data_IF_680110539512
#
_entry.id   IF_680110539512
#
_cell.length_a   1.000
_cell.length_b   1.000
_cell.length_c   1.000
_cell.angle_alpha   90.00
_cell.angle_beta   90.00
_cell.angle_gamma   90.00
#
_symmetry.space_group_name_H-M   'P 1'
#
loop_
_entity.id
_entity.type
_entity.pdbx_description
1 polymer ?
#
# COMPACT_ATOMS: atom_id res chain seq x y z
N UNK A 1 -5.61 21.19 17.88
CA UNK A 1 -5.99 20.68 16.46
C UNK A 1 -5.73 18.93 16.63
N UNK A 2 -5.46 18.58 17.24
CA UNK A 2 -5.38 17.09 17.43
C UNK A 2 -4.68 16.41 16.23
N UNK A 3 -4.35 16.91 15.43
CA UNK A 3 -3.07 16.58 14.39
C UNK A 3 -1.83 16.44 14.88
N UNK A 4 -0.66 15.78 14.42
CA UNK A 4 0.29 15.04 14.84
C UNK A 4 1.70 15.26 13.63
N UNK A 5 2.16 15.89 13.75
CA UNK A 5 3.42 16.31 12.52
C UNK A 5 4.43 14.63 12.55
N UNK A 6 4.56 15.10 11.67
CA UNK A 6 5.67 13.64 10.96
C UNK A 6 6.79 13.76 12.10
N UNK A 7 7.26 12.86 12.51
CA UNK A 7 8.75 12.69 13.29
C UNK A 7 9.75 12.91 11.96
N UNK A 8 10.25 14.39 12.12
CA UNK A 8 11.52 14.38 11.16
C UNK A 8 12.80 13.92 11.82
N UNK A 9 13.85 13.55 10.98
CA UNK A 9 14.89 12.83 10.68
C UNK A 9 15.90 13.32 12.02
N UNK A 10 16.41 12.09 12.69
CA UNK A 10 17.68 12.16 13.60
C UNK A 10 18.19 10.71 14.20
N UNK A 11 17.54 10.47 14.22
CA UNK A 11 17.57 8.71 15.54
C UNK A 11 17.25 7.47 14.81
N UNK A 12 17.56 7.45 13.75
CA UNK A 12 17.56 5.96 12.82
C UNK A 12 16.07 4.84 12.98
N UNK A 13 15.40 6.00 13.04
CA UNK A 13 13.84 5.19 13.22
C UNK A 13 13.23 4.91 11.62
N UNK A 14 13.92 5.00 10.40
CA UNK A 14 13.57 4.25 9.23
C UNK A 14 14.67 4.89 8.53
N UNK A 15 14.73 3.16 7.63
CA UNK A 15 15.12 3.46 6.41
C UNK A 15 15.62 2.30 5.03
N UNK A 16 14.51 3.04 3.69
CA UNK A 16 14.12 2.15 3.22
C UNK A 16 14.66 2.05 1.38
N UNK A 17 14.58 0.80 0.88
CA UNK A 17 15.34 1.16 -0.39
C UNK A 17 14.92 0.05 -1.89
N UNK A 18 13.94 0.44 -2.95
CA UNK A 18 13.63 0.01 -3.81
C UNK A 18 14.92 -0.49 -4.50
N UNK A 19 14.68 -1.71 -4.99
CA UNK A 19 16.09 -2.19 -6.21
C UNK A 19 15.28 -2.87 -6.95
N UNK A 20 15.89 -3.00 -8.01
CA UNK A 20 15.32 -4.09 -9.16
C UNK A 20 16.24 -5.09 -9.18
N UNK A 21 15.80 -6.55 -9.01
CA UNK A 21 16.96 -7.77 -9.20
C UNK A 21 16.70 -8.32 -10.42
N UNK A 22 16.20 -7.96 -11.49
CA UNK A 22 16.25 -7.76 -13.13
C UNK A 22 17.62 -7.53 -13.54
N UNK A 23 17.82 -8.05 -14.24
CA UNK A 23 19.06 -8.25 -15.19
C UNK A 23 19.65 -7.08 -15.93
N UNK A 24 20.92 -6.61 -16.23
CA UNK A 24 20.94 -5.62 -17.04
C UNK A 24 21.10 -6.44 -18.78
N UNK A 25 20.41 -6.06 -19.81
CA UNK A 25 20.08 -6.04 -20.90
C UNK A 25 20.84 -4.95 -21.83
N UNK A 26 21.61 -5.99 -23.01
CA UNK A 26 22.34 -5.10 -24.27
C UNK A 26 21.01 -4.75 -25.74
N UNK A 27 20.77 -4.11 -25.21
CA UNK A 27 19.64 -3.73 -26.63
C UNK A 27 20.75 -3.43 -27.95
N UNK A 28 19.88 -4.14 -29.27
CA UNK A 28 20.03 -3.78 -30.56
C UNK A 28 21.97 -3.62 -30.45
N UNK A 29 22.16 -4.76 -29.71
CA UNK A 29 23.92 -5.32 -30.23
C UNK A 29 24.23 -5.57 -31.39
N UNK A 30 25.88 -4.66 -31.31
CA UNK A 30 26.18 -4.87 -33.10
C UNK A 30 25.47 -3.80 -33.97
N UNK A 31 24.96 -2.45 -33.09
CA UNK A 31 24.71 -1.44 -34.06
C UNK A 31 24.96 -0.16 -33.41
N UNK A 32 25.15 0.96 -34.55
CA UNK A 32 25.48 1.74 -34.06
C UNK A 32 24.16 2.68 -32.71
N UNK A 33 23.22 2.14 -32.33
CA UNK A 33 21.99 1.44 -31.57
C UNK A 33 22.06 1.40 -30.27
N UNK A 34 23.49 0.88 -29.96
CA UNK A 34 23.67 -0.94 -28.97
C UNK A 34 23.44 0.16 -27.95
N UNK A 35 22.47 -0.21 -27.09
CA UNK A 35 22.88 0.51 -25.65
C UNK A 35 22.24 -0.55 -24.30
N UNK A 36 22.59 -0.46 -22.77
CA UNK A 36 22.49 -1.30 -22.06
C UNK A 36 21.45 -0.40 -20.86
N UNK A 37 20.19 -1.33 -20.60
CA UNK A 37 19.32 -0.97 -19.87
C UNK A 37 19.35 -2.00 -18.83
N UNK A 38 18.71 -1.95 -17.51
CA UNK A 38 17.94 -2.86 -17.01
C UNK A 38 16.53 -3.19 -17.78
N UNK A 39 16.36 -4.56 -17.38
CA UNK A 39 14.99 -4.94 -17.46
C UNK A 39 13.62 -4.78 -16.78
N UNK A 40 12.82 -4.10 -17.17
CA UNK A 40 11.75 -4.14 -16.02
C UNK A 40 12.03 -2.44 -16.06
N UNK A 41 13.28 -1.71 -16.10
CA UNK A 41 13.02 -0.39 -15.99
C UNK A 41 12.03 0.98 -16.10
N UNK A 42 11.83 1.69 -15.66
CA UNK A 42 12.46 1.96 -14.10
C UNK A 42 11.37 0.63 -13.26
N UNK A 43 11.76 0.91 -11.96
CA UNK A 43 11.31 0.33 -10.74
C UNK A 43 9.74 0.98 -10.78
N UNK A 44 8.45 0.34 -11.07
CA UNK A 44 7.35 0.66 -10.66
C UNK A 44 6.84 0.53 -8.86
N UNK A 45 7.62 0.04 -8.22
CA UNK A 45 7.20 -0.43 -7.09
C UNK A 45 7.63 0.73 -5.86
N UNK A 46 6.83 1.01 -4.94
CA UNK A 46 6.70 2.22 -4.11
C UNK A 46 6.28 1.92 -2.62
N UNK A 47 7.56 2.22 -1.91
CA UNK A 47 6.77 2.21 -0.51
C UNK A 47 6.77 3.46 -0.17
N UNK A 48 6.20 3.72 1.19
CA UNK A 48 5.91 5.32 1.91
C UNK A 48 5.44 4.79 3.06
N UNK A 49 6.56 5.43 4.18
CA UNK A 49 6.24 5.08 5.67
C UNK A 49 6.24 6.52 6.40
N UNK A 50 5.48 6.97 7.06
CA UNK A 50 5.36 8.10 7.99
C UNK A 50 5.14 7.36 9.94
N UNK A 51 6.12 8.27 10.18
CA UNK A 51 5.69 7.53 11.83
C UNK A 51 5.24 9.57 12.10
N UNK A 52 4.12 9.12 13.30
CA UNK A 52 3.70 10.07 13.96
C UNK A 52 3.92 9.53 16.01
N UNK A 53 3.79 10.42 16.46
CA UNK A 53 3.98 9.92 18.00
C UNK A 53 3.06 8.74 18.51
N UNK A 54 1.71 8.86 18.12
CA UNK A 54 0.59 7.65 18.24
C UNK A 54 0.50 7.38 16.98
N UNK A 55 0.48 7.59 16.07
CA UNK A 55 0.11 6.91 14.63
C UNK A 55 1.32 6.14 13.46
N UNK A 56 1.04 5.89 12.78
CA UNK A 56 2.17 5.42 12.05
C UNK A 56 1.41 4.98 10.35
N UNK A 57 1.34 5.92 9.35
CA UNK A 57 1.11 5.49 7.69
C UNK A 57 2.38 4.73 6.90
N UNK A 58 1.85 3.24 6.37
CA UNK A 58 2.59 2.80 5.94
C UNK A 58 1.56 1.86 5.05
N UNK A 59 2.70 2.13 3.69
CA UNK A 59 1.71 1.41 2.62
C UNK A 59 2.97 0.95 1.52
N UNK A 60 2.35 -0.04 0.57
CA UNK A 60 3.12 -0.39 -0.68
C UNK A 60 2.20 -0.16 -1.85
N UNK A 61 2.93 0.20 -3.06
CA UNK A 61 2.27 -0.08 -4.11
C UNK A 61 3.28 -0.33 -5.59
N UNK A 62 2.62 -1.23 -5.99
CA UNK A 62 3.14 -2.16 -7.31
C UNK A 62 2.62 -1.50 -8.45
N UNK A 63 3.22 -0.67 -9.63
CA UNK A 63 3.11 -0.53 -10.56
C UNK A 63 2.17 -1.55 -12.13
N UNK A 64 0.89 -1.58 -12.43
CA UNK A 64 1.11 -2.59 -13.13
C UNK A 64 1.44 -2.46 -14.33
N UNK A 65 2.57 -3.70 -14.92
CA UNK A 65 3.52 -3.45 -15.96
C UNK A 65 4.73 -2.86 -15.77
N UNK A 66 5.67 -3.05 -16.70
CA UNK A 66 6.91 -1.48 -16.71
C UNK A 66 6.67 -0.55 -17.31
N UNK A 67 7.54 0.36 -16.97
CA UNK A 67 7.40 1.93 -17.32
C UNK A 67 7.13 2.81 -16.80
N UNK A 68 7.30 4.10 -17.92
CA UNK A 68 7.11 5.21 -16.75
C UNK A 68 5.58 5.20 -16.12
N UNK A 69 4.30 4.74 -16.72
CA UNK A 69 3.33 4.95 -16.84
C UNK A 69 3.27 4.12 -15.34
N UNK A 70 3.40 3.17 -15.30
CA UNK A 70 3.11 2.58 -13.82
C UNK A 70 3.63 2.88 -13.29
N UNK A 71 5.05 3.36 -13.13
CA UNK A 71 5.63 3.79 -12.02
C UNK A 71 4.94 5.52 -11.41
N UNK A 72 4.61 5.82 -12.53
CA UNK A 72 3.62 7.30 -12.20
C UNK A 72 2.42 7.14 -11.59
N UNK A 73 1.86 5.97 -11.90
CA UNK A 73 0.64 5.64 -10.97
C UNK A 73 0.65 5.16 -9.90
N UNK A 74 2.05 4.53 -9.58
CA UNK A 74 2.26 4.31 -8.08
C UNK A 74 2.80 5.30 -7.47
N UNK A 75 3.49 6.36 -7.91
CA UNK A 75 3.75 7.41 -7.16
C UNK A 75 2.58 8.82 -6.80
N UNK A 76 1.92 8.80 -7.76
CA UNK A 76 0.29 9.39 -7.55
C UNK A 76 -0.62 8.86 -6.22
N UNK A 77 -0.56 7.60 -6.82
CA UNK A 77 -1.38 7.01 -5.82
C UNK A 77 -0.60 6.60 -4.37
N UNK A 78 0.72 6.86 -3.90
CA UNK A 78 1.08 6.68 -2.83
C UNK A 78 1.34 7.76 -2.35
N UNK A 79 1.29 8.88 -2.60
CA UNK A 79 1.12 9.95 -2.46
C UNK A 79 0.46 10.53 -1.75
N UNK A 80 -0.76 10.32 -2.89
CA UNK A 80 -2.05 11.23 -2.62
C UNK A 80 -2.81 10.41 -1.29
N UNK A 81 -2.63 9.04 -1.37
CA UNK A 81 -3.17 8.37 0.05
C UNK A 81 -2.46 8.55 1.24
N UNK A 82 -1.02 8.54 1.15
CA UNK A 82 -0.43 9.40 2.31
C UNK A 82 -0.51 10.51 2.76
N UNK A 83 -0.80 11.62 1.80
CA UNK A 83 -1.37 13.10 1.90
C UNK A 83 -2.61 12.84 2.59
N UNK A 84 -3.42 12.11 2.32
CA UNK A 84 -4.99 12.50 2.88
C UNK A 84 -5.10 12.39 3.82
N UNK A 85 -3.95 10.90 4.16
CA UNK A 85 -4.49 10.57 5.61
C UNK A 85 -3.32 11.34 6.78
N UNK A 86 -2.49 12.10 6.22
CA UNK A 86 -1.91 12.59 7.01
C UNK A 86 -2.45 13.96 7.65
N UNK A 87 -3.05 13.94 6.53
CA UNK A 87 -4.31 15.32 7.09
C UNK A 87 -5.47 15.21 7.53
N UNK A 88 -5.69 13.89 7.48
CA UNK A 88 -7.32 13.46 7.90
C UNK A 88 -7.29 12.92 9.57
N UNK A 89 -5.88 12.56 10.04
CA UNK A 89 -5.51 11.53 10.49
C UNK A 89 -5.92 11.87 12.27
N UNK A 90 -6.00 13.16 12.58
CA UNK A 90 -6.46 13.78 13.80
C UNK A 90 -7.79 13.41 13.87
N UNK A 91 -9.01 13.10 12.91
CA UNK A 91 -10.49 12.98 13.02
C UNK A 91 -10.52 10.99 13.55
N UNK A 92 -9.31 10.38 13.11
CA UNK A 92 -9.08 9.20 13.78
C UNK A 92 -9.54 8.92 15.00
N UNK A 93 -11.16 8.74 15.52
CA UNK A 93 -11.60 8.87 16.51
C UNK A 93 -12.31 7.13 16.91
N UNK A 94 -12.99 6.66 15.49
CA UNK A 94 -12.68 4.91 15.83
C UNK A 94 -12.34 4.27 15.07
N UNK A 95 -12.54 3.02 15.14
CA UNK A 95 -11.47 2.21 14.10
C UNK A 95 -12.89 2.21 12.78
N UNK A 96 -13.93 2.59 12.61
CA UNK A 96 -14.94 2.77 12.13
C UNK A 96 -14.54 4.01 11.12
N UNK A 97 -13.99 4.83 11.72
CA UNK A 97 -14.12 6.24 11.18
C UNK A 97 -12.31 6.37 10.70
N UNK A 98 -11.60 5.63 10.78
CA UNK A 98 -10.19 5.20 10.10
C UNK A 98 -10.27 4.62 8.69
N UNK A 99 -11.22 3.41 9.07
CA UNK A 99 -11.91 2.37 7.77
C UNK A 99 -12.37 3.47 6.53
N UNK A 100 -12.98 4.53 7.41
CA UNK A 100 -13.43 5.19 6.48
C UNK A 100 -12.99 6.36 5.75
N UNK A 101 -12.13 6.99 6.32
CA UNK A 101 -11.01 7.75 6.07
C UNK A 101 -9.83 6.94 4.90
N UNK A 102 -9.47 5.29 5.61
CA UNK A 102 -8.97 4.80 4.31
C UNK A 102 -10.15 4.65 3.04
N UNK A 103 -10.66 4.40 3.23
CA UNK A 103 -11.91 4.20 1.62
C UNK A 103 -11.98 5.66 0.92
N UNK A 104 -12.00 6.65 1.65
CA UNK A 104 -11.38 7.75 0.60
C UNK A 104 -10.16 8.77 0.39
N UNK A 105 -9.08 7.52 1.48
CA UNK A 105 -7.54 8.04 0.52
C UNK A 105 -7.51 7.24 -0.32
N UNK A 106 -8.42 6.03 -0.76
CA UNK A 106 -8.10 5.39 -2.05
C UNK A 106 -8.86 5.74 -3.01
N UNK A 107 -9.77 6.40 -3.13
CA UNK A 107 -10.73 7.50 -3.61
C UNK A 107 -9.90 8.52 -4.37
N UNK A 108 -9.23 9.18 -3.45
CA UNK A 108 -8.13 10.52 -3.87
C UNK A 108 -7.00 10.05 -4.18
N UNK A 109 -6.41 8.75 -4.11
CA UNK A 109 -5.24 8.06 -4.68
C UNK A 109 -6.01 7.68 -5.86
N UNK A 110 -7.12 6.98 -6.66
CA UNK A 110 -7.26 7.06 -7.21
C UNK A 110 -7.63 8.08 -9.07
N UNK A 111 -8.17 9.49 -8.48
CA UNK A 111 -8.23 10.35 -8.72
C UNK A 111 -7.11 11.29 -9.56
N UNK A 112 -6.34 11.08 -8.31
CA UNK A 112 -4.72 11.76 -8.73
C UNK A 112 -3.92 11.23 -9.49
N UNK A 113 -4.21 9.71 -10.15
CA UNK A 113 -3.89 8.86 -11.42
C UNK A 113 -4.20 9.43 -12.52
N UNK A 114 -5.34 9.51 -12.96
CA UNK A 114 -6.27 10.26 -13.68
C UNK A 114 -5.81 12.11 -13.62
N UNK A 115 -5.52 12.55 -12.63
CA UNK A 115 -5.02 14.36 -12.83
C UNK A 115 -4.44 14.41 -13.87
N UNK A 116 -4.54 15.53 -14.64
CA UNK A 116 -3.86 16.09 -15.48
C UNK A 116 -4.07 15.49 -17.02
N UNK A 117 -4.34 13.89 -16.64
CA UNK A 117 -5.14 13.14 -18.37
C UNK A 117 -5.76 13.46 -19.36
N UNK A 118 -5.21 13.98 -20.72
CA UNK A 118 -6.49 14.36 -22.07
C UNK A 118 -7.41 13.11 -21.96
N UNK A 119 -6.80 12.30 -21.55
CA UNK A 119 -7.95 10.52 -22.25
C UNK A 119 -6.67 9.40 -20.63
N UNK A 120 -8.19 9.63 -20.18
CA UNK A 120 -7.90 8.62 -18.76
C UNK A 120 -7.08 6.97 -19.28
N UNK A 121 -7.56 6.54 -20.28
CA UNK A 121 -6.20 5.65 -20.66
C UNK A 121 -4.88 6.08 -21.14
N UNK A 122 -4.26 7.08 -21.42
CA UNK A 122 -3.08 7.44 -21.11
C UNK A 122 -1.95 7.49 -20.16
N UNK A 123 -2.69 7.08 -18.53
CA UNK A 123 -2.42 7.21 -17.55
C UNK A 123 -2.21 5.35 -17.55
N UNK A 124 -1.07 5.20 -16.38
CA UNK A 124 -1.01 3.52 -15.70
C UNK A 124 -1.82 3.14 -14.90
N UNK A 125 -1.36 2.08 -14.52
CA UNK A 125 -2.42 1.56 -13.16
C UNK A 125 -1.25 1.04 -12.08
N UNK A 126 -2.26 0.86 -10.71
CA UNK A 126 -0.89 0.43 -9.74
C UNK A 126 -2.32 -0.57 -8.38
N UNK A 127 -1.39 -1.30 -8.06
CA UNK A 127 -2.02 -2.13 -6.88
C UNK A 127 -1.65 -0.86 -5.50
N UNK A 128 -2.86 -1.21 -4.45
CA UNK A 128 -1.95 -0.37 -3.08
C UNK A 128 -2.67 -1.18 -2.50
N UNK A 129 -1.47 -1.60 -1.13
CA UNK A 129 -1.81 -1.67 -0.20
C UNK A 129 -1.03 -0.71 1.31
N UNK A 130 -2.43 -0.22 1.78
CA UNK A 130 -1.75 0.65 2.79
C UNK A 130 -3.23 0.59 4.06
N UNK A 131 -2.27 1.63 5.27
CA UNK A 131 -2.97 1.64 5.96
C UNK A 131 -2.70 2.72 7.01
N UNK A 132 -3.74 2.74 8.22
CA UNK A 132 -3.03 4.17 9.97
C UNK A 132 -3.27 2.41 10.55
N UNK A 133 -1.81 2.42 11.07
CA UNK A 133 -1.38 2.38 12.59
C UNK A 133 -1.63 3.10 13.57
N UNK A 134 -3.03 2.81 14.60
CA UNK A 134 -3.59 3.66 15.64
C UNK A 134 -3.19 3.23 17.20
N UNK A 135 -3.07 4.17 18.02
CA UNK A 135 -3.49 3.73 19.22
C UNK A 135 -5.02 4.07 19.37
N UNK A 136 -5.52 3.08 19.84
CA UNK A 136 -7.05 2.55 20.21
C UNK A 136 -7.42 3.90 21.78
N UNK A 137 -8.60 4.01 21.89
CA UNK A 137 -8.81 5.29 23.28
C UNK A 137 -9.54 3.65 23.90
N UNK A 138 -10.55 2.84 23.08
CA UNK A 138 -10.61 1.24 23.69
C UNK A 138 -10.21 0.32 23.44
N UNK A 139 -9.35 -0.94 24.45
CA UNK A 139 -8.69 -1.86 24.12
C UNK A 139 -9.59 -2.44 22.65
N UNK A 140 -9.01 -3.45 22.01
CA UNK A 140 -10.06 -4.80 21.09
C UNK A 140 -9.90 -5.95 21.93
N UNK A 141 -11.31 -6.29 22.46
CA UNK A 141 -11.19 -7.62 22.91
C UNK A 141 -11.92 -8.33 22.35
N UNK A 142 -11.62 -9.81 22.66
CA UNK A 142 -12.09 -10.99 21.98
C UNK A 142 -11.58 -12.21 22.39
N UNK A 143 -12.94 -13.20 22.84
CA UNK A 143 -12.96 -14.72 23.67
C UNK A 143 -14.22 -14.84 22.81
N UNK A 144 -14.65 -15.98 23.25
CA UNK A 144 -13.95 -17.59 23.72
C UNK A 144 -13.69 -18.42 22.58
N UNK A 145 -13.79 -17.44 21.32
CA UNK A 145 -13.31 -18.19 20.31
C UNK A 145 -13.17 -18.08 18.88
N UNK A 146 -12.21 -16.53 19.20
CA UNK A 146 -12.24 -15.63 17.69
C UNK A 146 -11.22 -14.63 18.42
N UNK A 147 -10.36 -15.08 19.37
CA UNK A 147 -9.61 -14.80 20.88
C UNK A 147 -8.63 -13.41 20.55
N UNK A 148 -8.66 -11.78 20.65
CA UNK A 148 -8.08 -10.83 20.68
C UNK A 148 -8.27 -10.15 22.31
N UNK A 149 -8.00 -10.53 23.43
CA UNK A 149 -8.59 -10.41 24.76
C UNK A 149 -8.42 -9.18 25.31
N UNK A 150 -7.17 -8.05 24.82
CA UNK A 150 -7.49 -6.69 24.99
C UNK A 150 -6.01 -6.53 24.41
N UNK A 151 -6.51 -5.75 23.07
CA UNK A 151 -4.91 -4.69 22.37
C UNK A 151 -5.63 -3.55 22.10
N UNK A 152 -4.55 -2.17 22.32
CA UNK A 152 -4.29 -1.12 22.42
C UNK A 152 -4.05 -0.51 21.10
N UNK A 153 -3.78 -1.61 20.24
CA UNK A 153 -3.08 -0.53 18.92
C UNK A 153 -3.82 -1.59 17.68
N UNK A 154 -4.48 -1.50 16.61
CA UNK A 154 -4.74 -0.99 15.14
C UNK A 154 -4.12 -0.69 14.13
N UNK A 155 -3.61 -1.92 13.08
CA UNK A 155 -3.41 -1.27 12.18
C UNK A 155 -4.93 -1.68 11.09
N UNK A 156 -5.33 -0.50 11.36
CA UNK A 156 -6.69 -0.27 10.13
C UNK A 156 -6.27 -0.20 8.70
N UNK A 157 -6.52 -0.84 7.18
CA UNK A 157 -5.95 -1.15 6.40
C UNK A 157 -6.56 -1.35 4.98
N UNK A 158 -6.43 -0.88 3.63
CA UNK A 158 -7.13 -1.37 2.34
C UNK A 158 -6.25 -1.72 1.57
N UNK A 159 -6.78 -2.56 0.96
CA UNK A 159 -5.90 -3.21 -0.13
C UNK A 159 -6.71 -3.27 -1.59
N UNK A 160 -6.23 -2.89 -2.51
CA UNK A 160 -6.72 -3.44 -3.84
C UNK A 160 -5.44 -4.17 -4.75
N UNK A 161 -5.35 -5.27 -5.65
CA UNK A 161 -4.57 -5.73 -6.19
C UNK A 161 -3.64 -7.11 -5.31
N UNK A 162 -2.75 -7.25 -5.73
CA UNK A 162 -2.09 -8.84 -4.94
C UNK A 162 -0.61 -8.17 -4.11
N UNK A 163 -0.27 -6.92 -3.81
CA UNK A 163 0.23 -6.31 -2.31
C UNK A 163 0.02 -8.02 -1.40
N UNK A 164 1.03 -7.93 -0.49
CA UNK A 164 0.82 -8.59 0.43
C UNK A 164 1.30 -8.04 2.06
N UNK A 165 0.00 -8.16 2.63
CA UNK A 165 0.59 -8.39 4.17
C UNK A 165 0.48 -9.11 5.28
N UNK A 166 1.54 -8.96 5.89
CA UNK A 166 1.52 -10.18 7.11
C UNK A 166 1.85 -9.46 8.36
N UNK A 167 1.97 -10.20 9.14
CA UNK A 167 1.54 -9.75 11.01
C UNK A 167 2.24 -11.19 11.36
N UNK A 168 3.48 -10.47 11.95
CA UNK A 168 4.07 -11.55 12.81
C UNK A 168 3.80 -11.27 14.33
N UNK A 169 3.18 -12.10 15.18
CA UNK A 169 3.14 -11.79 16.49
C UNK A 169 4.19 -12.21 17.58
N UNK A 170 4.63 -11.48 18.44
CA UNK A 170 5.77 -11.75 19.42
C UNK A 170 5.59 -12.17 20.37
N UNK A 171 4.14 -12.11 20.71
CA UNK A 171 4.08 -12.99 21.89
C UNK A 171 3.14 -14.02 21.44
N UNK A 172 2.86 -14.54 20.46
CA UNK A 172 2.29 -16.25 19.26
C UNK A 172 3.42 -16.54 18.94
N UNK A 173 4.65 -15.91 18.37
CA UNK A 173 5.67 -16.36 17.38
C UNK A 173 5.11 -16.91 16.53
N UNK A 174 3.75 -16.41 15.91
CA UNK A 174 2.96 -16.83 14.51
C UNK A 174 3.14 -15.80 13.33
N UNK A 175 2.76 -16.62 12.09
CA UNK A 175 2.83 -15.56 11.00
C UNK A 175 1.45 -15.89 10.46
N UNK A 176 0.48 -14.18 10.07
CA UNK A 176 -0.71 -14.47 9.48
C UNK A 176 -0.68 -13.89 7.93
N UNK A 177 -0.86 -14.25 7.34
CA UNK A 177 -1.09 -13.67 6.17
C UNK A 177 -2.51 -12.50 6.16
N UNK A 178 -2.52 -11.21 6.43
CA UNK A 178 -3.52 -10.47 6.70
C UNK A 178 -4.53 -10.48 5.76
N UNK A 179 -3.54 -10.52 4.42
CA UNK A 179 -4.30 -10.47 2.98
C UNK A 179 -4.36 -11.64 2.06
N UNK A 180 -4.50 -12.56 2.96
CA UNK A 180 -4.55 -14.23 2.32
C UNK A 180 -5.82 -14.08 0.87
N UNK A 181 -6.60 -13.62 1.04
CA UNK A 181 -8.16 -13.70 -0.15
C UNK A 181 -8.15 -13.04 -1.03
N UNK A 182 -6.40 -11.85 -1.09
CA UNK A 182 -6.64 -10.88 -2.41
C UNK A 182 -6.75 -11.64 -3.74
N UNK A 183 -5.98 -12.74 -3.86
CA UNK A 183 -5.55 -13.52 -5.12
C UNK A 183 -6.26 -15.18 -5.55
N UNK A 184 -7.55 -15.22 -4.73
CA UNK A 184 -8.14 -16.29 -4.68
C UNK A 184 -8.90 -16.12 -6.14
N UNK A 185 -8.76 -17.27 -7.07
CA UNK A 185 -8.88 -17.89 -8.06
C UNK A 185 -8.32 -17.19 -9.62
N UNK A 186 -7.29 -16.62 -9.23
CA UNK A 186 -6.29 -16.26 -10.69
C UNK A 186 -4.99 -16.91 -10.35
N UNK A 187 -4.56 -17.83 -11.79
CA UNK A 187 -2.65 -18.54 -11.30
C UNK A 187 -2.23 -17.40 -12.48
N UNK A 188 -2.92 -16.72 -12.92
CA UNK A 188 -1.94 -16.01 -13.99
C UNK A 188 -1.30 -14.24 -13.32
N UNK A 189 0.01 -14.27 -13.41
CA UNK A 189 0.87 -13.69 -13.14
C UNK A 189 0.45 -12.07 -13.92
N UNK A 190 -0.20 -11.82 -14.77
CA UNK A 190 -0.48 -10.34 -15.40
C UNK A 190 -2.07 -9.78 -14.28
N UNK A 191 -2.44 -10.85 -13.97
CA UNK A 191 -3.96 -10.59 -13.11
C UNK A 191 -3.62 -10.32 -11.70
N UNK A 192 -3.17 -8.79 -11.45
CA UNK A 192 -3.26 -8.41 -9.77
C UNK A 192 -4.54 -8.62 -9.02
N UNK A 193 -5.69 -9.47 -9.96
CA UNK A 193 -7.01 -8.95 -8.66
C UNK A 193 -7.63 -7.69 -9.27
N UNK A 194 -7.11 -6.64 -8.81
CA UNK A 194 -7.23 -5.01 -9.19
C UNK A 194 -6.99 -4.63 -8.79
N UNK A 195 -7.00 -2.99 -9.06
CA UNK A 195 -5.86 -1.92 -9.54
C UNK A 195 -6.85 -0.56 -9.44
N UNK A 196 -5.96 0.49 -9.08
CA UNK A 196 -5.98 2.22 -9.45
C UNK A 196 -6.09 2.13 -10.87
N UNK A 197 -6.06 3.61 -10.86
CA UNK A 197 -6.34 4.03 -12.26
C UNK A 197 -7.05 3.46 -13.23
N UNK A 198 -7.21 3.71 -14.76
CA UNK A 198 -8.31 3.42 -15.36
C UNK A 198 -8.23 1.91 -16.40
N UNK A 199 -9.10 0.77 -15.33
CA UNK A 199 -8.93 -0.62 -15.58
C UNK A 199 -10.35 -1.04 -15.79
N UNK A 200 -11.55 -0.56 -15.60
CA UNK A 200 -13.05 -0.73 -15.24
C UNK A 200 -13.74 -0.05 -16.76
N UNK A 201 -14.46 0.08 -16.92
CA UNK A 201 -15.46 1.02 -17.58
C UNK A 201 -15.53 2.43 -17.58
N UNK A 202 -15.29 3.32 -18.49
CA UNK A 202 -15.38 4.72 -18.08
C UNK A 202 -14.44 5.72 -17.67
N UNK A 203 -12.93 4.98 -17.35
CA UNK A 203 -11.76 4.81 -16.70
C UNK A 203 -11.68 4.85 -15.17
N UNK A 204 -13.01 3.99 -14.81
CA UNK A 204 -12.90 3.70 -13.02
C UNK A 204 -11.73 2.65 -13.13
N UNK A 205 -11.76 2.49 -11.24
CA UNK A 205 -10.90 1.25 -10.87
C UNK A 205 -11.35 0.39 -10.99
N UNK A 206 -10.86 -0.96 -10.96
CA UNK A 206 -10.93 -2.23 -10.92
C UNK A 206 -11.26 -2.64 -9.29
N UNK A 207 -11.98 -2.71 -8.55
CA UNK A 207 -12.05 -2.93 -6.87
C UNK A 207 -12.70 -4.31 -7.00
N UNK A 208 -12.51 -5.62 -7.65
CA UNK A 208 -13.01 -6.77 -7.79
C UNK A 208 -12.03 -7.44 -6.47
N UNK A 209 -11.08 -7.12 -6.01
CA UNK A 209 -11.06 -7.88 -4.80
C UNK A 209 -10.41 -6.24 -3.99
N UNK A 210 -11.23 -5.01 -3.52
CA UNK A 210 -10.83 -4.20 -2.52
C UNK A 210 -11.41 -4.76 -1.37
N UNK A 211 -10.78 -4.91 0.10
CA UNK A 211 -10.94 -4.92 0.78
C UNK A 211 -10.42 -3.75 1.72
N UNK A 212 -11.09 -3.57 3.04
CA UNK A 212 -10.82 -3.18 4.32
C UNK A 212 -10.95 -4.08 5.54
N UNK A 213 -9.49 -3.95 6.36
CA UNK A 213 -9.72 -4.42 7.55
C UNK A 213 -8.68 -4.32 8.49
N UNK A 214 -9.03 -4.84 9.77
CA UNK A 214 -8.18 -4.40 11.10
C UNK A 214 -7.35 -5.55 11.24
N UNK A 215 -6.01 -5.39 11.79
CA UNK A 215 -5.16 -6.05 12.27
C UNK A 215 -4.86 -5.83 13.50
N UNK A 216 -5.18 -6.40 15.09
CA UNK A 216 -4.82 -5.88 15.81
C UNK A 216 -3.44 -6.21 16.13
N UNK A 217 -2.15 -5.27 16.72
CA UNK A 217 -0.98 -5.16 17.02
C UNK A 217 -0.54 -4.70 18.34
N UNK A 218 0.41 -5.78 18.55
CA UNK A 218 1.15 -6.14 20.18
C UNK A 218 2.25 -5.16 20.09
N UNK A 219 3.03 -4.63 21.15
CA UNK A 219 4.17 -4.26 21.42
C UNK A 219 4.76 -5.67 20.92
N UNK A 220 6.65 -5.19 20.10
CA UNK A 220 7.09 -6.28 18.87
C UNK A 220 6.63 -6.57 18.14
N UNK A 221 5.57 -6.35 17.82
CA UNK A 221 4.95 -7.37 16.72
C UNK A 221 5.46 -6.54 15.37
N UNK A 222 5.60 -7.42 14.24
CA UNK A 222 5.81 -7.19 13.12
C UNK A 222 4.70 -6.76 12.06
N UNK A 223 4.90 -5.81 11.69
CA UNK A 223 3.90 -5.33 10.20
C UNK A 223 5.04 -5.05 8.62
N UNK A 224 4.67 -6.61 8.13
CA UNK A 224 5.05 -6.79 6.70
C UNK A 224 3.84 -6.43 5.92
N UNK A 225 4.72 -5.62 4.71
CA UNK A 225 4.20 -5.18 3.52
C UNK A 225 4.98 -4.80 2.87
N UNK A 226 4.51 -6.00 1.41
CA UNK A 226 5.24 -6.59 0.43
C UNK A 226 4.64 -6.09 -1.02
N UNK A 227 5.63 -5.96 -2.25
CA UNK A 227 5.10 -6.41 -3.81
C UNK A 227 5.36 -7.89 -3.86
N UNK A 228 4.48 -8.33 -5.19
CA UNK A 228 4.97 -9.57 -5.70
C UNK A 228 5.77 -9.98 -6.48
N UNK A 229 6.82 -8.87 -6.08
CA UNK A 229 8.30 -9.53 -6.46
C UNK A 229 9.35 -9.37 -5.60
#
# INVERSE_FOLDING_TARGET
DGNEDPIVWGDDHLCGRAISTYPMIVANKGTDKEFTHRDGDPICDRFLVQLLPKRSIALVADGCNWGEKPRKAAEKASNSFADYLLEHQAEATTTHYVARLITRAFSVAHHSILEGSRDSWDVGTTTLLGGLLVKLQEPLLEDRDGEIIACNWAYIWGSVGDCKGFHYSASQKTFRDITSANRLGTSSARDCGGRLGPAGTEGLPDLRNFRIDLTPCEKDDILILVSDG
#
